data_IF_606174270842
#
_entry.id   IF_606174270842
#
_cell.length_a   1.000
_cell.length_b   1.000
_cell.length_c   1.000
_cell.angle_alpha   90.00
_cell.angle_beta   90.00
_cell.angle_gamma   90.00
#
_symmetry.space_group_name_H-M   'P 1'
#
loop_
_entity.id
_entity.type
_entity.pdbx_description
1 polymer ?
#
# COMPACT_ATOMS: atom_id res chain seq x y z
N UNK A 1 -1.61 4.38 -31.17
CA UNK A 1 0.10 4.25 -30.97
C UNK A 1 1.27 4.25 -29.90
N UNK A 2 0.90 5.65 -29.11
CA UNK A 2 1.44 5.09 -28.07
C UNK A 2 1.41 4.59 -26.93
N UNK A 3 0.34 3.88 -26.41
CA UNK A 3 0.42 2.67 -25.67
C UNK A 3 0.78 1.75 -25.70
N UNK A 4 0.55 1.23 -27.13
CA UNK A 4 1.08 -0.01 -27.48
C UNK A 4 2.91 -0.22 -27.46
N UNK A 5 3.71 0.90 -27.58
CA UNK A 5 5.04 0.92 -27.57
C UNK A 5 4.99 0.71 -25.72
N UNK A 6 4.58 1.83 -24.87
CA UNK A 6 4.70 1.70 -23.52
C UNK A 6 4.42 0.28 -23.12
N UNK A 7 3.54 -0.77 -23.47
CA UNK A 7 3.18 -1.82 -23.02
C UNK A 7 3.99 -2.97 -23.62
N UNK A 8 4.24 -2.63 -24.89
CA UNK A 8 5.43 -3.88 -25.75
C UNK A 8 6.78 -3.68 -24.70
N UNK A 9 7.41 -2.47 -24.14
CA UNK A 9 8.12 -2.07 -23.38
C UNK A 9 8.23 -2.81 -21.80
N UNK A 10 7.32 -2.45 -21.31
CA UNK A 10 7.19 -3.17 -20.02
C UNK A 10 6.67 -4.42 -19.71
N UNK A 11 6.11 -4.95 -20.94
CA UNK A 11 5.00 -6.89 -21.09
C UNK A 11 6.40 -7.29 -21.70
N UNK A 12 6.59 -6.97 -22.83
CA UNK A 12 7.55 -7.89 -23.95
C UNK A 12 8.42 -8.05 -24.33
N UNK A 13 9.24 -6.98 -24.18
CA UNK A 13 10.47 -6.57 -23.75
C UNK A 13 11.52 -7.35 -22.88
N UNK A 14 12.56 -8.05 -22.92
CA UNK A 14 13.81 -8.40 -21.92
C UNK A 14 14.14 -7.35 -21.69
N UNK A 15 14.00 -6.79 -20.06
CA UNK A 15 14.90 -5.73 -19.18
C UNK A 15 16.34 -5.93 -19.87
N UNK A 16 16.46 -4.21 -19.50
CA UNK A 16 17.89 -3.91 -19.85
C UNK A 16 18.18 -3.00 -19.19
N UNK A 17 19.42 -2.63 -19.12
CA UNK A 17 20.13 -1.25 -18.47
C UNK A 17 19.56 -1.40 -16.98
N UNK A 18 20.35 -0.45 -16.05
CA UNK A 18 20.24 0.23 -14.65
C UNK A 18 18.91 -0.37 -14.20
N UNK A 19 17.80 -0.70 -14.46
CA UNK A 19 16.42 -0.60 -14.44
C UNK A 19 15.91 -2.13 -14.21
N UNK A 20 16.95 -2.96 -15.26
CA UNK A 20 16.48 -4.19 -15.25
C UNK A 20 15.48 -5.68 -14.69
N UNK A 21 16.43 -5.12 -13.57
CA UNK A 21 15.65 -5.74 -12.30
C UNK A 21 14.44 -5.75 -11.37
N UNK A 22 14.16 -4.15 -11.71
CA UNK A 22 12.56 -3.53 -11.43
C UNK A 22 11.28 -4.00 -12.44
N UNK A 23 12.04 -4.17 -13.72
CA UNK A 23 11.14 -4.66 -14.72
C UNK A 23 11.09 -5.97 -15.16
N UNK A 24 11.95 -6.87 -14.67
CA UNK A 24 12.35 -8.12 -14.92
C UNK A 24 11.00 -8.66 -13.44
N UNK A 25 11.00 -8.03 -12.49
CA UNK A 25 10.16 -8.29 -11.11
C UNK A 25 9.05 -7.91 -11.46
N UNK A 26 8.35 -7.18 -12.35
CA UNK A 26 6.98 -6.27 -12.92
C UNK A 26 6.15 -7.26 -14.15
N UNK A 27 7.71 -8.06 -15.08
CA UNK A 27 7.23 -8.95 -15.70
C UNK A 27 7.33 -10.49 -15.52
N UNK A 28 7.63 -10.73 -13.86
CA UNK A 28 7.27 -11.93 -13.20
C UNK A 28 5.76 -12.24 -12.88
N UNK A 29 5.17 -11.20 -12.54
CA UNK A 29 3.81 -10.60 -12.15
C UNK A 29 2.74 -11.94 -12.85
N UNK A 30 3.42 -11.21 -14.27
CA UNK A 30 2.46 -11.60 -15.30
C UNK A 30 1.05 -11.60 -15.44
N UNK A 31 0.69 -10.32 -14.71
CA UNK A 31 -0.46 -9.61 -14.92
C UNK A 31 -0.72 -8.51 -15.15
N UNK A 32 -1.94 -8.15 -16.40
CA UNK A 32 -1.80 -7.05 -17.24
C UNK A 32 -2.64 -5.74 -16.18
N UNK A 33 -3.14 -6.14 -14.74
CA UNK A 33 -4.35 -5.38 -14.09
C UNK A 33 -4.00 -4.08 -13.59
N UNK A 34 -2.36 -3.70 -13.39
CA UNK A 34 -1.90 -2.64 -13.27
C UNK A 34 -1.63 -1.78 -14.30
N UNK A 35 -1.77 -2.27 -15.76
CA UNK A 35 -1.70 -2.25 -16.96
C UNK A 35 -1.91 0.34 -16.98
N UNK A 36 -3.43 -0.36 -17.03
CA UNK A 36 -4.13 1.30 -16.81
C UNK A 36 -3.24 2.27 -16.40
N UNK A 37 -2.91 1.62 -14.64
CA UNK A 37 -1.78 3.05 -13.93
C UNK A 37 -0.73 2.73 -14.52
N UNK A 38 0.11 2.21 -14.86
CA UNK A 38 1.48 1.61 -15.59
C UNK A 38 1.53 2.45 -16.81
N UNK A 39 0.68 2.66 -18.08
CA UNK A 39 0.42 3.42 -19.00
C UNK A 39 0.43 4.41 -18.84
N UNK A 40 -0.66 4.76 -18.13
CA UNK A 40 -0.86 6.09 -17.49
C UNK A 40 0.43 6.95 -16.93
N UNK A 41 1.14 6.39 -16.03
CA UNK A 41 2.10 6.81 -15.76
C UNK A 41 3.50 7.17 -16.73
N UNK A 42 3.21 5.82 -17.84
CA UNK A 42 4.24 5.72 -18.76
C UNK A 42 4.07 7.45 -19.92
N UNK A 43 2.82 7.49 -20.11
CA UNK A 43 2.55 8.88 -20.82
C UNK A 43 3.34 10.37 -20.23
N UNK A 44 3.33 9.94 -18.79
CA UNK A 44 3.73 11.13 -17.47
C UNK A 44 5.11 11.35 -18.06
N UNK A 45 6.07 10.39 -18.22
CA UNK A 45 7.29 10.02 -18.36
C UNK A 45 7.71 10.58 -19.71
N UNK A 46 7.06 9.17 -20.95
CA UNK A 46 7.73 9.29 -22.60
C UNK A 46 7.21 10.65 -23.26
N UNK A 47 5.87 11.01 -22.70
CA UNK A 47 5.19 11.79 -23.43
C UNK A 47 5.16 13.57 -23.12
N UNK A 48 4.34 13.47 -21.85
CA UNK A 48 4.13 14.80 -20.93
C UNK A 48 5.64 15.28 -20.40
N UNK A 49 6.67 14.66 -20.57
CA UNK A 49 7.59 15.26 -19.87
C UNK A 49 7.43 15.48 -18.16
N UNK A 50 6.44 14.87 -17.72
CA UNK A 50 6.29 15.59 -16.36
C UNK A 50 7.10 14.51 -14.99
N UNK A 51 7.28 13.85 -15.62
CA UNK A 51 8.45 13.05 -14.29
C UNK A 51 9.62 12.65 -15.08
N UNK A 52 10.64 12.22 -14.06
CA UNK A 52 12.22 11.57 -14.19
C UNK A 52 12.27 10.28 -14.60
N UNK A 53 13.25 10.10 -14.94
CA UNK A 53 13.25 8.60 -15.33
C UNK A 53 13.57 7.43 -13.78
N UNK A 54 14.34 8.32 -13.00
CA UNK A 54 14.33 7.58 -11.59
C UNK A 54 12.73 7.38 -11.02
N UNK A 55 12.03 8.48 -10.49
CA UNK A 55 10.80 8.90 -10.57
C UNK A 55 9.90 7.71 -11.26
N UNK A 56 9.72 7.60 -12.87
CA UNK A 56 9.35 6.38 -13.44
C UNK A 56 9.64 5.00 -13.16
N UNK A 57 10.73 4.74 -12.61
CA UNK A 57 11.03 3.10 -11.73
C UNK A 57 11.00 3.13 -10.51
N UNK A 58 11.20 4.43 -9.79
CA UNK A 58 10.51 4.00 -8.14
C UNK A 58 9.14 3.37 -8.17
N UNK A 59 8.28 4.23 -8.73
CA UNK A 59 6.98 3.60 -8.99
C UNK A 59 6.76 2.46 -9.32
N UNK A 60 7.17 1.98 -10.42
CA UNK A 60 7.05 0.99 -11.01
C UNK A 60 7.72 -0.11 -9.80
N UNK A 61 8.57 0.08 -9.27
CA UNK A 61 9.16 -0.51 -7.54
C UNK A 61 8.15 -0.55 -6.82
N UNK A 62 7.18 0.75 -6.68
CA UNK A 62 6.32 0.76 -5.81
C UNK A 62 4.88 -0.35 -6.06
N UNK A 63 4.84 -0.26 -7.36
CA UNK A 63 3.64 -1.56 -7.76
C UNK A 63 3.98 -2.77 -7.79
N UNK A 64 5.39 -3.03 -8.07
CA UNK A 64 6.11 -4.45 -7.67
C UNK A 64 5.94 -4.91 -6.40
N UNK A 65 6.19 -3.98 -5.30
CA UNK A 65 6.00 -4.12 -3.88
C UNK A 65 4.56 -4.62 -3.07
N UNK A 66 3.74 -3.84 -4.06
CA UNK A 66 2.21 -3.83 -3.64
C UNK A 66 2.04 -5.02 -4.65
N UNK A 67 2.20 -5.21 -5.64
CA UNK A 67 1.37 -6.42 -6.28
C UNK A 67 2.14 -8.40 -5.28
N UNK A 68 3.58 -7.89 -5.62
CA UNK A 68 3.69 -9.37 -5.18
C UNK A 68 3.81 -9.59 -3.82
N UNK A 69 3.97 -8.52 -2.45
CA UNK A 69 3.09 -8.84 -0.73
C UNK A 69 1.12 -9.19 -1.53
N UNK A 70 0.69 -8.47 -1.74
CA UNK A 70 -0.66 -9.05 -2.59
C UNK A 70 -0.41 -10.56 -3.03
N UNK A 71 0.19 -10.87 -4.05
CA UNK A 71 0.25 -12.20 -4.27
C UNK A 71 0.52 -13.73 -3.22
N UNK A 72 1.56 -13.18 -2.70
CA UNK A 72 2.21 -13.97 -1.08
C UNK A 72 1.47 -13.51 -0.53
N UNK A 73 0.37 -12.65 -0.06
CA UNK A 73 -0.50 -12.68 0.95
C UNK A 73 -2.14 -13.71 0.36
N UNK A 74 -2.05 -13.90 -0.76
CA UNK A 74 -3.27 -14.96 -1.16
C UNK A 74 -4.59 -13.63 -1.14
N UNK A 75 -4.20 -12.55 -1.15
CA UNK A 75 -5.52 -11.21 -1.81
C UNK A 75 -6.02 -11.75 -2.78
N UNK A 76 -7.04 -11.45 -3.05
CA UNK A 76 -8.60 -11.84 -4.27
C UNK A 76 -8.04 -10.87 -5.22
N UNK A 77 -7.77 -11.00 -6.44
CA UNK A 77 -6.66 -10.53 -7.44
C UNK A 77 -8.00 -9.54 -8.31
N UNK A 78 -9.34 -10.70 -8.29
CA UNK A 78 -10.57 -10.14 -8.96
C UNK A 78 -11.67 -8.95 -9.14
N UNK A 79 -11.21 -8.36 -8.09
CA UNK A 79 -11.82 -7.31 -7.63
C UNK A 79 -11.20 -5.73 -8.01
N UNK A 80 -9.55 -5.86 -8.04
CA UNK A 80 -8.51 -4.78 -8.23
C UNK A 80 -8.77 -3.91 -9.18
N UNK A 81 -9.13 -4.74 -10.59
CA UNK A 81 -8.89 -4.44 -12.02
C UNK A 81 -9.46 -3.05 -12.16
N UNK A 82 -10.27 -2.47 -11.57
CA UNK A 82 -11.13 -1.43 -11.82
C UNK A 82 -10.16 -0.39 -10.80
N UNK A 83 -9.71 -0.70 -9.56
CA UNK A 83 -9.14 0.54 -9.03
C UNK A 83 -7.87 1.19 -9.78
N UNK A 84 -7.18 0.16 -10.72
CA UNK A 84 -5.90 1.33 -11.19
C UNK A 84 -5.99 2.36 -11.85
N UNK A 85 -7.19 2.81 -12.69
CA UNK A 85 -7.55 4.06 -13.52
C UNK A 85 -8.24 4.62 -12.58
N UNK A 86 -9.45 4.46 -11.45
CA UNK A 86 -9.06 5.49 -10.18
C UNK A 86 -7.98 5.89 -9.44
N UNK A 87 -6.92 4.97 -9.52
CA UNK A 87 -5.53 5.38 -8.76
C UNK A 87 -4.93 6.14 -9.70
N UNK A 88 -5.12 6.20 -10.93
CA UNK A 88 -4.50 6.95 -12.12
C UNK A 88 -5.20 8.46 -11.74
N UNK A 89 -5.97 8.14 -11.80
CA UNK A 89 -7.02 9.70 -11.81
C UNK A 89 -6.50 10.27 -10.57
N UNK A 90 -6.56 9.51 -9.26
CA UNK A 90 -6.45 10.98 -7.82
C UNK A 90 -4.53 10.93 -8.16
N UNK A 91 -3.54 10.02 -8.45
CA UNK A 91 -2.22 10.26 -8.68
C UNK A 91 -2.35 11.54 -9.53
N UNK A 92 -3.03 11.98 -11.12
CA UNK A 92 -3.00 13.05 -11.38
C UNK A 92 -3.18 13.94 -10.73
N UNK A 93 -4.52 14.09 -10.02
CA UNK A 93 -4.66 15.33 -9.54
C UNK A 93 -4.27 15.78 -8.36
N UNK A 94 -3.88 14.98 -7.41
CA UNK A 94 -2.84 15.44 -6.77
C UNK A 94 -1.37 16.05 -7.18
N UNK A 95 -0.82 15.02 -7.95
CA UNK A 95 0.47 15.55 -8.84
C UNK A 95 0.47 16.81 -9.17
N UNK A 96 -1.05 17.10 -10.00
CA UNK A 96 -1.54 18.57 -9.93
C UNK A 96 -1.29 19.64 -8.98
N UNK A 97 -1.96 19.15 -8.21
CA UNK A 97 -2.06 20.13 -6.88
C UNK A 97 -0.89 20.20 -5.78
N UNK A 98 -0.45 19.44 -6.32
CA UNK A 98 1.30 19.58 -4.90
C UNK A 98 2.30 19.13 -5.34
N UNK A 99 2.39 19.32 -6.74
CA UNK A 99 3.36 18.94 -7.70
C UNK A 99 3.89 17.68 -8.09
N UNK A 100 5.10 17.51 -9.51
CA UNK A 100 4.98 16.07 -9.89
C UNK A 100 6.41 15.88 -9.38
N UNK A 101 7.08 16.42 -8.52
CA UNK A 101 7.98 16.16 -7.85
C UNK A 101 7.79 15.31 -6.48
N UNK A 102 6.75 15.05 -6.27
CA UNK A 102 5.98 14.29 -5.17
C UNK A 102 5.64 13.00 -5.54
N UNK A 103 5.33 12.89 -6.64
CA UNK A 103 4.92 11.80 -7.62
C UNK A 103 5.19 10.50 -6.72
N UNK A 104 5.93 9.99 -6.42
CA UNK A 104 6.86 8.77 -5.69
C UNK A 104 5.83 8.80 -4.30
N UNK A 105 5.60 9.40 -3.54
CA UNK A 105 4.86 9.38 -2.20
C UNK A 105 3.85 9.75 -2.56
N UNK A 106 3.33 10.54 -3.53
CA UNK A 106 1.59 10.79 -3.99
C UNK A 106 1.21 9.23 -4.61
N UNK A 107 2.28 8.48 -5.14
CA UNK A 107 1.57 6.85 -5.64
C UNK A 107 1.54 6.15 -4.62
N UNK A 108 2.19 5.98 -3.62
CA UNK A 108 2.43 5.28 -2.17
C UNK A 108 1.00 5.97 -0.91
N UNK A 109 0.89 6.95 -1.23
CA UNK A 109 -0.95 7.85 -0.50
C UNK A 109 -1.70 6.89 -0.98
N UNK A 110 -1.77 7.69 -2.51
CA UNK A 110 -3.18 7.23 -3.00
C UNK A 110 -2.82 4.91 -3.38
N UNK A 111 -2.30 4.55 -3.39
CA UNK A 111 -2.06 2.71 -3.60
C UNK A 111 -2.09 2.60 -2.09
N UNK A 112 -1.62 2.87 -0.95
CA UNK A 112 -1.69 2.50 0.55
C UNK A 112 -1.99 2.83 1.22
N UNK A 113 -1.86 4.07 1.97
CA UNK A 113 -2.44 5.18 2.71
C UNK A 113 -3.95 5.35 2.45
N UNK A 114 -4.61 5.43 1.55
CA UNK A 114 -5.71 5.45 1.13
C UNK A 114 -6.56 4.62 1.66
N UNK A 115 -5.75 3.38 1.50
CA UNK A 115 -6.36 1.56 1.06
C UNK A 115 -6.45 0.74 2.88
N UNK A 116 -5.79 1.23 3.62
CA UNK A 116 -5.08 1.03 4.69
C UNK A 116 -6.40 0.18 5.26
N UNK A 117 -7.96 0.68 5.27
CA UNK A 117 -8.86 -0.27 6.10
C UNK A 117 -10.12 -1.03 4.91
N UNK A 118 -9.84 -1.21 3.66
CA UNK A 118 -10.71 -1.74 3.03
C UNK A 118 -9.68 -2.96 2.12
N UNK A 119 -10.29 -3.96 1.28
CA UNK A 119 -10.00 -5.14 0.56
C UNK A 119 -8.37 -4.85 -0.39
N UNK A 120 -8.53 -3.47 -0.34
CA UNK A 120 -7.18 -3.05 -1.02
C UNK A 120 -5.50 -2.84 -0.66
N UNK A 121 -5.93 -2.85 1.00
CA UNK A 121 -4.95 -2.81 2.17
C UNK A 121 -3.27 -3.35 1.21
N UNK A 122 -2.37 -2.74 1.64
CA UNK A 122 -1.01 -3.77 1.37
C UNK A 122 -1.32 -4.61 2.67
N UNK A 123 -0.92 -5.86 2.22
CA UNK A 123 -0.28 -6.56 3.30
C UNK A 123 0.68 -6.22 4.30
N UNK A 124 0.15 -6.11 5.42
CA UNK A 124 1.11 -6.17 6.95
C UNK A 124 1.83 -7.00 7.27
N UNK A 125 3.33 -6.90 7.13
CA UNK A 125 4.55 -7.97 7.85
C UNK A 125 4.12 -8.79 8.16
N UNK A 126 3.73 -9.16 9.36
CA UNK A 126 2.30 -9.81 10.39
C UNK A 126 1.79 -10.69 9.21
N UNK A 127 0.76 -9.92 8.21
CA UNK A 127 0.13 -10.80 7.69
C UNK A 127 0.58 -11.52 6.62
N UNK A 128 1.40 -11.32 6.25
CA UNK A 128 2.62 -12.10 4.99
C UNK A 128 3.26 -12.95 5.78
N UNK A 129 3.88 -12.85 6.85
CA UNK A 129 4.33 -14.45 8.01
C UNK A 129 3.25 -15.09 8.35
N UNK A 130 1.90 -15.05 8.64
CA UNK A 130 1.12 -16.17 8.63
C UNK A 130 0.92 -16.48 7.90
N UNK A 131 0.90 -15.73 6.40
CA UNK A 131 0.08 -16.81 5.15
C UNK A 131 1.58 -17.54 4.36
N UNK A 132 3.04 -17.27 4.81
CA UNK A 132 3.97 -17.94 4.23
C UNK A 132 3.97 -19.72 5.60
N UNK A 133 3.72 -19.52 6.56
CA UNK A 133 3.00 -20.64 7.10
C UNK A 133 2.58 -21.73 6.98
N UNK A 134 0.76 -21.23 6.66
CA UNK A 134 -0.03 -21.76 5.77
C UNK A 134 -0.19 -22.20 5.03
N UNK A 135 0.25 -21.39 3.57
CA UNK A 135 -0.01 -21.62 2.51
C UNK A 135 0.60 -22.33 1.73
N UNK A 136 -0.61 -23.19 1.06
CA UNK A 136 -0.36 -24.11 -0.59
C UNK A 136 1.07 -23.50 -1.19
N UNK A 137 2.35 -23.14 -0.71
CA UNK A 137 2.75 -22.56 -1.86
C UNK A 137 3.36 -23.13 -2.51
N UNK A 138 3.57 -24.44 -2.72
CA UNK A 138 3.53 -25.56 -3.71
C UNK A 138 2.75 -25.38 -5.31
N UNK A 139 1.82 -24.79 -4.86
CA UNK A 139 0.57 -24.74 -5.95
C UNK A 139 0.57 -22.80 -6.38
N UNK A 140 1.58 -22.22 -5.68
CA UNK A 140 1.32 -20.21 -5.86
C UNK A 140 2.41 -20.67 -7.30
N UNK A 141 2.02 -19.96 -8.38
CA UNK A 141 2.90 -20.08 -9.90
C UNK A 141 4.50 -18.99 -9.46
N UNK A 142 4.52 -18.21 -8.63
CA UNK A 142 5.48 -17.36 -8.29
C UNK A 142 6.71 -17.81 -7.17
N UNK A 143 6.31 -19.18 -6.71
CA UNK A 143 7.19 -20.05 -5.52
C UNK A 143 8.08 -20.11 -6.25
N UNK A 144 8.43 -20.77 -6.96
CA UNK A 144 9.80 -20.64 -8.28
C UNK A 144 10.58 -19.41 -8.06
N UNK A 145 9.83 -18.50 -9.01
CA UNK A 145 10.45 -17.18 -9.06
C UNK A 145 10.71 -16.27 -7.71
N UNK A 146 10.53 -17.06 -6.51
CA UNK A 146 10.48 -16.76 -5.09
C UNK A 146 11.83 -16.62 -4.66
N UNK A 147 12.17 -18.36 -4.76
CA UNK A 147 13.08 -19.10 -3.87
C UNK A 147 14.53 -18.53 -4.94
N UNK A 148 14.41 -18.31 -6.42
CA UNK A 148 15.55 -18.20 -7.49
C UNK A 148 15.82 -16.81 -7.03
N UNK A 149 14.82 -15.72 -6.90
CA UNK A 149 15.13 -14.22 -5.94
C UNK A 149 16.03 -14.51 -5.16
N UNK A 150 15.35 -14.75 -4.07
CA UNK A 150 16.12 -14.70 -2.49
C UNK A 150 18.15 -15.33 -3.14
N UNK A 151 18.10 -16.41 -3.88
CA UNK A 151 19.12 -17.45 -3.94
C UNK A 151 19.94 -16.42 -4.53
N UNK A 152 19.35 -15.65 -5.78
CA UNK A 152 20.41 -14.71 -7.03
C UNK A 152 20.83 -13.15 -5.67
N UNK A 153 20.44 -12.88 -5.11
CA UNK A 153 20.00 -11.56 -4.22
C UNK A 153 21.62 -11.30 -3.82
N UNK A 154 22.30 -11.79 -3.53
CA UNK A 154 23.69 -11.49 -3.04
C UNK A 154 24.74 -12.69 -3.44
N UNK A 155 23.97 -12.52 -4.96
CA UNK A 155 25.49 -13.53 -6.08
C UNK A 155 26.07 -12.41 -6.50
N UNK A 156 27.47 -11.70 -6.95
CA UNK A 156 27.58 -10.50 -7.88
C UNK A 156 27.07 -11.20 -9.08
N UNK A 157 27.27 -13.07 -9.53
CA UNK A 157 26.73 -13.00 -10.95
C UNK A 157 25.62 -13.84 -10.64
N UNK A 158 24.58 -13.40 -11.54
CA UNK A 158 23.26 -14.76 -11.65
C UNK A 158 23.84 -15.49 -12.21
N UNK A 159 23.13 -17.21 -11.04
CA UNK A 159 23.17 -18.00 -11.39
C UNK A 159 22.19 -18.18 -12.24
N UNK A 160 22.42 -19.46 -13.55
CA UNK A 160 21.26 -19.90 -13.87
C UNK A 160 20.91 -21.04 -13.70
N UNK A 161 19.48 -21.08 -13.75
CA UNK A 161 18.81 -21.74 -12.61
C UNK A 161 17.65 -22.49 -13.54
N UNK A 162 17.87 -22.32 -14.67
CA UNK A 162 16.40 -23.27 -15.73
C UNK A 162 16.73 -24.11 -15.86
N UNK A 163 17.45 -25.14 -15.30
CA UNK A 163 17.91 -26.51 -15.29
C UNK A 163 17.25 -27.51 -13.69
N UNK A 164 17.09 -25.99 -13.05
CA UNK A 164 16.23 -26.65 -11.73
C UNK A 164 14.67 -26.83 -11.74
N UNK A 165 14.36 -27.59 -10.97
CA UNK A 165 13.08 -27.63 -10.28
C UNK A 165 12.71 -27.36 -8.92
N UNK A 166 11.59 -27.35 -8.51
CA UNK A 166 11.23 -26.76 -7.06
C UNK A 166 11.12 -28.67 -7.15
N UNK A 167 11.62 -28.86 -5.39
CA UNK A 167 11.53 -30.45 -4.82
C UNK A 167 11.03 -29.99 -3.09
N UNK A 168 10.12 -30.73 -2.91
CA UNK A 168 10.14 -30.85 -1.30
C UNK A 168 10.92 -32.05 -0.11
N UNK A 169 11.35 -31.13 0.19
CA UNK A 169 11.98 -31.86 1.24
C UNK A 169 11.82 -32.90 2.12
N UNK A 170 10.55 -32.48 2.67
CA UNK A 170 9.64 -33.90 3.27
C UNK A 170 8.87 -34.18 2.01
N UNK A 171 8.60 -35.24 1.48
CA UNK A 171 7.84 -35.59 0.13
C UNK A 171 6.40 -35.68 0.54
N UNK A 172 6.01 -35.64 -1.07
CA UNK A 172 4.22 -35.81 -1.01
C UNK A 172 3.75 -36.66 -0.49
N UNK A 173 4.16 -38.04 -0.89
CA UNK A 173 4.18 -39.46 -0.48
C UNK A 173 4.27 -39.51 0.95
N UNK A 174 3.11 -39.96 1.88
CA UNK A 174 3.50 -40.35 3.27
C UNK A 174 4.16 -41.62 3.24
N UNK A 175 5.01 -41.41 3.92
CA UNK A 175 5.70 -42.76 4.75
C UNK A 175 5.82 -42.76 6.38
N UNK A 176 6.06 -44.03 6.94
CA UNK A 176 6.22 -44.06 8.18
C UNK A 176 7.64 -42.91 9.03
N UNK A 177 8.44 -42.77 8.45
CA UNK A 177 9.23 -42.20 8.71
C UNK A 177 8.72 -40.71 8.33
N UNK A 178 8.29 -40.44 7.34
CA UNK A 178 7.82 -38.49 7.04
C UNK A 178 6.50 -38.43 8.40
N UNK A 179 5.37 -39.36 8.67
CA UNK A 179 4.66 -39.39 9.54
C UNK A 179 5.49 -39.04 10.70
N UNK A 180 6.13 -39.93 11.28
CA UNK A 180 6.50 -39.46 12.61
C UNK A 180 7.27 -38.33 12.76
N UNK A 181 8.15 -38.13 11.70
CA UNK A 181 9.04 -36.80 11.75
C UNK A 181 7.84 -35.09 11.46
N UNK A 182 6.87 -35.91 11.28
CA UNK A 182 5.75 -34.34 10.52
C UNK A 182 5.02 -34.34 12.10
N UNK A 183 4.68 -35.38 12.55
CA UNK A 183 3.86 -35.82 14.13
C UNK A 183 2.72 -35.60 13.47
N UNK A 184 1.97 -35.54 12.59
CA UNK A 184 0.80 -36.10 11.71
C UNK A 184 0.98 -36.63 10.51
N UNK A 185 -0.69 -36.70 9.94
CA UNK A 185 -1.01 -37.70 9.06
C UNK A 185 -1.87 -37.00 7.93
N UNK A 186 -2.23 -37.42 6.60
CA UNK A 186 -3.14 -36.95 6.06
C UNK A 186 -3.10 -35.30 5.89
N UNK A 187 -4.14 -34.68 5.66
CA UNK A 187 -4.72 -33.43 5.16
C UNK A 187 -3.87 -32.73 5.94
N UNK A 188 -3.58 -32.63 7.29
CA UNK A 188 -2.41 -32.03 8.06
C UNK A 188 -1.15 -32.22 7.59
N UNK A 189 -0.85 -33.86 7.61
CA UNK A 189 0.56 -33.62 6.42
C UNK A 189 0.79 -32.55 5.67
N UNK A 190 0.14 -32.94 4.45
CA UNK A 190 -0.71 -32.03 3.17
C UNK A 190 -0.44 -30.42 3.29
N UNK A 191 -0.64 -30.25 4.61
CA UNK A 191 -0.78 -28.49 4.87
C UNK A 191 0.59 -27.87 5.10
N UNK A 192 1.32 -28.84 5.79
CA UNK A 192 2.95 -28.30 6.27
C UNK A 192 3.44 -28.86 5.35
N UNK A 193 3.65 -29.65 4.38
CA UNK A 193 4.63 -30.23 3.26
C UNK A 193 4.60 -29.09 2.17
N UNK A 194 3.26 -28.51 2.07
CA UNK A 194 3.25 -27.74 0.65
C UNK A 194 3.62 -25.93 1.35
N UNK A 195 3.26 -25.86 2.29
CA UNK A 195 4.32 -24.77 2.71
C UNK A 195 5.79 -23.95 2.18
N UNK A 196 5.81 -23.07 1.76
CA UNK A 196 6.91 -22.43 1.60
C UNK A 196 8.49 -23.08 2.21
N UNK A 197 8.51 -23.66 3.39
CA UNK A 197 9.42 -23.50 4.03
C UNK A 197 9.83 -24.73 3.66
N UNK A 198 8.92 -26.01 3.12
CA UNK A 198 9.34 -27.58 2.90
C UNK A 198 10.06 -27.52 1.37
N UNK A 199 9.72 -26.19 0.39
CA UNK A 199 10.33 -26.21 -0.75
C UNK A 199 11.92 -25.52 -1.18
N UNK A 200 12.35 -26.11 -1.87
CA UNK A 200 13.80 -26.09 -2.41
C UNK A 200 13.96 -26.15 -3.77
N UNK A 201 15.45 -25.85 -4.54
CA UNK A 201 15.58 -25.83 -5.75
C UNK A 201 16.59 -26.92 -5.71
N UNK A 202 16.72 -27.59 -6.84
CA UNK A 202 17.34 -28.86 -7.28
C UNK A 202 17.29 -29.39 -8.60
N UNK A 203 18.79 -30.12 -9.12
CA UNK A 203 18.58 -29.99 -10.50
C UNK A 203 17.34 -31.62 -11.08
N UNK A 204 16.97 -31.41 -12.06
CA UNK A 204 15.78 -32.18 -12.40
C UNK A 204 16.10 -33.73 -12.32
N UNK A 205 17.37 -34.23 -12.38
CA UNK A 205 17.99 -35.48 -12.31
C UNK A 205 17.78 -36.28 -11.00
N UNK A 206 18.55 -34.87 -10.13
CA UNK A 206 18.39 -35.62 -8.07
C UNK A 206 17.24 -35.42 -7.60
N UNK A 207 16.02 -34.09 -8.35
CA UNK A 207 14.52 -34.64 -7.89
C UNK A 207 14.00 -35.97 -8.06
N UNK A 208 14.13 -36.62 -9.12
CA UNK A 208 13.70 -38.04 -9.60
C UNK A 208 14.60 -38.90 -8.71
N UNK A 209 15.49 -39.02 -8.20
CA UNK A 209 16.43 -39.25 -7.20
C UNK A 209 16.26 -39.35 -5.89
N UNK A 210 15.47 -38.55 -5.56
CA UNK A 210 15.41 -37.96 -4.21
C UNK A 210 14.12 -38.79 -3.80
N UNK A 211 13.17 -38.92 -4.47
CA UNK A 211 11.45 -39.20 -4.40
C UNK A 211 11.28 -39.56 -2.73
N UNK A 212 10.88 -40.63 -2.19
CA UNK A 212 10.48 -39.96 -0.86
C UNK A 212 11.26 -40.69 -0.14
N UNK A 213 12.80 -40.88 -0.38
CA UNK A 213 13.97 -41.02 0.78
C UNK A 213 13.90 -40.35 2.03
N UNK A 214 14.46 -40.46 2.95
CA UNK A 214 14.88 -40.15 4.29
C UNK A 214 15.51 -38.89 4.19
N UNK A 215 15.82 -38.11 5.19
CA UNK A 215 16.25 -37.09 5.08
C UNK A 215 17.69 -36.92 4.57
N UNK A 216 18.09 -37.93 5.48
CA UNK A 216 19.96 -37.82 5.44
C UNK A 216 20.27 -38.67 3.72
N UNK A 217 19.57 -39.58 3.08
CA UNK A 217 19.48 -40.06 1.87
C UNK A 217 19.80 -38.69 0.80
N UNK A 218 18.33 -37.95 1.27
CA UNK A 218 18.09 -36.81 0.50
C UNK A 218 19.00 -35.90 0.20
N UNK A 219 19.89 -35.69 1.26
CA UNK A 219 21.06 -34.44 1.56
C UNK A 219 22.48 -35.13 0.55
N UNK A 220 22.44 -36.42 0.47
CA UNK A 220 23.71 -36.66 0.29
C UNK A 220 23.26 -36.78 -1.48
N UNK A 221 21.88 -36.76 -2.14
CA UNK A 221 21.73 -36.64 -3.24
C UNK A 221 21.82 -35.05 -3.50
N UNK A 222 21.74 -34.27 -3.04
CA UNK A 222 21.39 -33.10 -3.20
C UNK A 222 23.32 -32.34 -3.12
N UNK A 223 24.24 -32.95 -3.15
CA UNK A 223 25.36 -32.77 -2.90
C UNK A 223 26.11 -32.02 -4.64
N UNK A 224 25.78 -32.41 -5.57
CA UNK A 224 25.93 -31.57 -6.83
C UNK A 224 25.07 -30.21 -7.00
N UNK A 225 24.66 -29.83 -6.05
CA UNK A 225 23.60 -28.29 -5.60
C UNK A 225 23.81 -28.05 -4.47
N UNK A 226 25.31 -28.23 -4.08
CA UNK A 226 26.13 -27.45 -3.02
C UNK A 226 26.43 -25.98 -3.46
N UNK A 227 26.32 -25.92 -4.55
CA UNK A 227 27.07 -24.39 -5.50
C UNK A 227 25.30 -23.13 -4.75
N UNK A 228 23.97 -24.10 -4.45
CA UNK A 228 22.90 -23.55 -4.08
C UNK A 228 23.11 -23.19 -2.63
N UNK A 229 22.67 -21.97 -1.98
CA UNK A 229 23.33 -21.59 -0.74
C UNK A 229 21.79 -21.80 -0.14
N UNK A 230 20.71 -22.05 -0.48
CA UNK A 230 19.63 -22.67 0.01
C UNK A 230 19.79 -24.32 0.45
N UNK A 231 20.37 -24.55 -0.76
CA UNK A 231 20.59 -26.29 -0.14
C UNK A 231 21.88 -26.35 0.35
N UNK A 232 23.12 -25.74 0.70
CA UNK A 232 24.27 -25.61 1.82
C UNK A 232 23.65 -25.46 3.11
N UNK A 233 22.11 -24.82 2.75
CA UNK A 233 22.23 -24.33 4.44
C UNK A 233 21.15 -25.86 5.28
N UNK A 234 20.77 -26.71 4.42
CA UNK A 234 19.86 -27.55 4.43
C UNK A 234 20.78 -28.62 5.18
N UNK A 235 22.66 -28.75 4.55
CA UNK A 235 23.34 -29.80 5.22
C UNK A 235 23.57 -29.77 6.45
N UNK A 236 23.07 -27.62 7.09
CA UNK A 236 23.22 -27.85 8.68
C UNK A 236 22.51 -28.64 9.66
N UNK A 237 21.06 -28.98 9.36
CA UNK A 237 20.22 -29.63 10.01
C UNK A 237 20.92 -31.37 10.08
N UNK A 238 20.72 -31.55 10.97
CA UNK A 238 20.57 -33.22 11.45
C UNK A 238 19.02 -33.85 11.61
N UNK A 239 17.99 -33.35 11.62
CA UNK A 239 16.43 -33.70 11.29
C UNK A 239 15.88 -32.74 10.55
N UNK A 240 15.15 -33.34 9.95
CA UNK A 240 13.80 -32.34 9.18
C UNK A 240 12.52 -32.47 9.82
N UNK A 241 11.76 -31.63 10.07
CA UNK A 241 10.42 -31.90 10.71
C UNK A 241 9.48 -30.89 10.73
N UNK A 242 8.36 -30.50 10.91
CA UNK A 242 7.44 -29.72 10.96
C UNK A 242 7.88 -28.38 11.79
N UNK A 243 8.31 -28.65 12.94
CA UNK A 243 9.17 -26.89 13.28
C UNK A 243 10.26 -26.89 12.41
N UNK A 244 10.83 -27.38 11.99
CA UNK A 244 12.08 -26.76 10.99
C UNK A 244 11.40 -25.99 9.84
N UNK A 245 10.30 -26.78 9.41
CA UNK A 245 9.72 -26.13 8.17
C UNK A 245 9.43 -24.95 8.33
N UNK A 246 8.22 -24.81 10.01
CA UNK A 246 7.67 -23.36 10.21
C UNK A 246 8.92 -22.34 10.15
N UNK A 247 10.21 -22.51 10.69
CA UNK A 247 11.22 -21.84 11.13
C UNK A 247 11.43 -21.14 9.48
N UNK A 248 11.67 -21.98 8.54
CA UNK A 248 12.27 -22.05 7.14
C UNK A 248 11.06 -21.24 7.01
N UNK A 249 9.87 -21.29 6.92
CA UNK A 249 8.95 -20.50 6.41
C UNK A 249 9.08 -19.02 6.57
N UNK A 250 9.29 -18.76 7.83
CA UNK A 250 9.20 -17.44 8.55
C UNK A 250 10.62 -16.85 7.77
N UNK A 251 11.69 -17.43 7.84
CA UNK A 251 12.97 -17.07 7.17
C UNK A 251 12.68 -16.37 6.03
N UNK A 252 12.28 -17.20 5.28
CA UNK A 252 11.94 -16.93 3.45
C UNK A 252 10.67 -16.05 3.55
N UNK A 253 9.72 -15.79 4.71
CA UNK A 253 8.91 -14.86 4.65
C UNK A 253 9.74 -13.24 4.86
N UNK A 254 10.94 -13.47 5.92
CA UNK A 254 10.94 -12.19 6.45
C UNK A 254 11.93 -11.50 5.17
N UNK A 255 12.74 -12.25 4.47
CA UNK A 255 13.83 -12.10 2.86
C UNK A 255 12.74 -11.37 1.83
N UNK A 256 11.36 -12.19 1.90
CA UNK A 256 10.21 -11.11 1.03
C UNK A 256 10.65 -10.01 1.30
N UNK A 257 10.00 -9.86 2.93
CA UNK A 257 9.41 -8.57 3.43
C UNK A 257 10.97 -7.40 3.26
N UNK A 258 11.85 -8.18 3.56
CA UNK A 258 13.72 -7.14 3.07
C UNK A 258 13.34 -6.72 1.91
N UNK A 259 13.00 -7.70 1.02
CA UNK A 259 12.79 -6.86 -0.80
C UNK A 259 11.69 -6.06 -0.81
N UNK A 260 10.76 -6.62 -0.13
CA UNK A 260 9.78 -5.53 -0.59
C UNK A 260 8.85 -5.49 0.57
N UNK A 261 9.38 -4.45 1.27
CA UNK A 261 8.60 -4.23 2.26
C UNK A 261 7.55 -3.14 2.52
N UNK A 262 7.02 -2.76 3.70
CA UNK A 262 5.83 -2.47 4.03
C UNK A 262 5.84 -0.79 3.88
N UNK A 263 5.31 -0.21 2.55
CA UNK A 263 5.65 1.14 2.20
C UNK A 263 4.73 2.08 2.93
N UNK A 264 5.13 3.23 3.08
CA UNK A 264 4.39 5.02 4.10
C UNK A 264 4.39 5.85 3.33
N UNK A 265 3.75 6.79 2.89
CA UNK A 265 3.41 7.81 2.55
C UNK A 265 4.22 8.78 3.80
N UNK A 266 4.95 9.81 3.37
CA UNK A 266 5.45 10.70 4.37
C UNK A 266 4.61 11.34 4.31
N UNK A 267 3.50 11.89 3.62
CA UNK A 267 2.62 12.90 3.96
C UNK A 267 0.92 12.78 3.79
N UNK A 268 0.21 13.64 4.29
CA UNK A 268 -1.16 13.42 4.14
C UNK A 268 -1.73 14.33 2.81
N UNK A 269 -2.08 13.79 1.76
CA UNK A 269 -2.09 14.44 0.78
C UNK A 269 -3.80 14.77 0.65
N UNK A 270 -4.25 14.35 0.59
CA UNK A 270 -5.91 14.36 1.77
C UNK A 270 -6.40 16.27 2.69
N UNK A 271 -5.33 16.19 3.23
CA UNK A 271 -5.20 17.64 4.11
C UNK A 271 -4.17 18.59 3.27
N UNK A 272 -4.70 19.18 2.18
CA UNK A 272 -3.90 20.60 2.10
C UNK A 272 -3.59 21.42 3.11
N UNK A 273 -2.38 21.41 3.76
CA UNK A 273 -2.12 22.45 4.90
C UNK A 273 -2.57 24.12 4.52
N UNK A 274 -2.44 24.40 3.45
CA UNK A 274 -2.88 26.11 2.72
C UNK A 274 -4.26 26.06 2.48
N UNK A 275 -5.28 25.31 3.19
CA UNK A 275 -6.39 24.92 3.32
C UNK A 275 -7.04 25.01 4.51
N UNK A 276 -5.92 25.40 5.46
CA UNK A 276 -6.64 25.45 6.63
C UNK A 276 -7.18 27.06 7.09
N UNK A 277 -8.05 27.43 7.56
CA UNK A 277 -8.33 28.90 7.83
C UNK A 277 -8.77 28.84 8.99
N UNK A 278 -8.54 30.40 9.35
CA UNK A 278 -8.74 31.22 10.75
C UNK A 278 -9.28 32.06 10.63
N UNK A 279 -10.38 32.47 11.87
CA UNK A 279 -11.15 33.27 12.44
C UNK A 279 -10.75 34.03 13.59
N UNK A 280 -10.01 34.90 13.52
CA UNK A 280 -9.63 35.68 14.92
C UNK A 280 -10.29 37.29 14.52
N UNK A 281 -11.18 36.97 15.81
CA UNK A 281 -12.39 38.57 16.25
C UNK A 281 -12.46 38.65 17.40
N UNK A 282 -12.26 39.73 17.89
CA UNK A 282 -11.86 40.19 19.52
C UNK A 282 -11.05 39.17 20.32
N UNK A 283 -12.07 38.69 20.88
CA UNK A 283 -11.33 37.50 21.83
C UNK A 283 -12.10 36.00 21.66
N UNK A 284 -12.45 36.28 20.23
CA UNK A 284 -12.62 34.50 19.68
C UNK A 284 -11.78 34.43 18.70
N UNK A 285 -11.18 32.92 18.96
CA UNK A 285 -10.13 32.21 17.80
C UNK A 285 -10.58 30.96 18.05
N UNK A 286 -10.32 30.83 16.03
CA UNK A 286 -11.79 29.49 15.50
C UNK A 286 -10.62 29.13 14.17
N UNK A 287 -10.58 27.64 14.27
CA UNK A 287 -9.64 27.00 13.19
C UNK A 287 -10.22 26.06 12.65
N UNK A 288 -10.31 25.82 11.57
CA UNK A 288 -10.76 24.74 10.60
C UNK A 288 -10.31 24.24 9.45
N UNK A 289 -10.94 23.46 8.11
CA UNK A 289 -10.32 23.22 7.06
C UNK A 289 -11.25 23.47 6.17
N UNK A 290 -11.04 24.38 4.93
CA UNK A 290 -11.87 24.41 3.78
C UNK A 290 -11.89 23.25 2.76
N UNK A 291 -12.69 22.78 2.72
CA UNK A 291 -12.83 21.37 1.86
C UNK A 291 -12.99 21.75 0.53
N UNK A 292 -12.87 20.85 -0.44
CA UNK A 292 -13.06 20.92 -1.54
C UNK A 292 -14.63 21.18 -2.41
N UNK A 293 -15.41 20.58 -1.45
CA UNK A 293 -16.41 20.33 -1.98
C UNK A 293 -17.20 22.09 -1.42
N UNK A 294 -16.36 23.02 -0.82
CA UNK A 294 -16.64 24.26 0.12
C UNK A 294 -17.29 23.63 1.65
N UNK A 295 -17.34 22.87 1.92
CA UNK A 295 -17.87 22.54 3.41
C UNK A 295 -16.45 23.04 4.36
N UNK A 296 -17.11 23.23 5.44
CA UNK A 296 -15.64 23.91 6.47
C UNK A 296 -16.12 22.95 7.72
N UNK A 297 -14.84 22.16 8.22
CA UNK A 297 -14.76 21.24 8.97
C UNK A 297 -13.87 22.31 10.16
N UNK A 298 -14.83 23.12 11.27
CA UNK A 298 -14.24 23.56 12.35
C UNK A 298 -13.44 22.79 13.30
N UNK A 299 -12.31 23.02 13.80
CA UNK A 299 -11.45 21.91 14.70
C UNK A 299 -12.03 22.21 15.90
N UNK A 300 -11.78 21.16 16.79
CA UNK A 300 -12.36 20.84 18.17
C UNK A 300 -11.27 22.11 18.74
N UNK A 301 -11.79 22.82 20.17
CA UNK A 301 -11.63 23.87 20.42
C UNK A 301 -11.30 25.30 19.97
N UNK A 302 -11.97 25.70 19.42
CA UNK A 302 -12.53 26.52 18.19
C UNK A 302 -13.59 27.18 19.05
N UNK A 303 -13.22 28.68 19.26
CA UNK A 303 -14.41 29.44 20.38
C UNK A 303 -15.32 29.78 19.71
N UNK A 304 -16.59 30.16 20.35
CA UNK A 304 -17.77 30.62 19.82
C UNK A 304 -18.07 31.77 20.29
N UNK A 305 -18.72 32.74 19.95
CA UNK A 305 -19.40 33.82 20.53
C UNK A 305 -20.44 33.64 21.17
N UNK A 306 -20.04 34.08 22.37
CA UNK A 306 -22.12 33.46 23.75
C UNK A 306 -22.78 34.39 23.08
N UNK A 307 -22.44 35.80 22.25
CA UNK A 307 -23.48 37.11 21.95
C UNK A 307 -24.13 36.39 20.56
N UNK A 308 -23.14 35.21 19.85
CA UNK A 308 -24.23 35.41 18.49
C UNK A 308 -25.39 34.92 18.06
N UNK A 309 -26.11 34.75 19.16
CA UNK A 309 -27.44 34.46 19.19
C UNK A 309 -28.50 34.98 19.05
N UNK A 310 -27.90 36.32 19.90
CA UNK A 310 -28.59 37.71 19.17
C UNK A 310 -28.68 38.34 18.28
N UNK A 311 -28.19 37.79 17.59
CA UNK A 311 -28.11 38.60 16.32
C UNK A 311 -28.43 37.99 14.87
N UNK A 312 -28.69 35.98 15.41
CA UNK A 312 -29.01 35.15 13.86
C UNK A 312 -30.53 35.02 13.74
N UNK A 313 -30.70 34.02 12.80
CA UNK A 313 -31.83 33.94 12.22
C UNK A 313 -32.71 32.37 12.46
N UNK A 314 -33.93 32.53 12.98
CA UNK A 314 -34.21 31.62 14.10
C UNK A 314 -33.53 30.12 13.44
N UNK A 315 -33.27 29.81 12.48
CA UNK A 315 -32.85 28.27 12.19
C UNK A 315 -31.43 27.74 12.57
N UNK A 316 -30.58 29.11 12.75
CA UNK A 316 -29.05 29.24 13.06
C UNK A 316 -29.37 28.69 14.89
N UNK A 317 -30.68 29.37 15.60
CA UNK A 317 -30.53 29.52 17.04
C UNK A 317 -30.91 27.49 17.26
N UNK A 318 -31.37 26.72 16.81
CA UNK A 318 -32.20 25.22 16.30
C UNK A 318 -31.41 24.56 16.68
N UNK A 319 -30.05 25.22 15.06
CA UNK A 319 -28.87 24.24 15.04
C UNK A 319 -28.03 24.29 16.29
N UNK A 320 -27.44 25.48 16.74
CA UNK A 320 -26.97 25.85 18.02
C UNK A 320 -27.47 24.66 19.04
N UNK A 321 -28.76 24.90 19.33
CA UNK A 321 -29.26 24.39 20.66
C UNK A 321 -29.03 23.12 20.76
N UNK A 322 -28.97 21.95 19.17
CA UNK A 322 -29.47 20.97 18.93
C UNK A 322 -27.62 20.07 19.33
N UNK A 323 -26.87 21.04 18.53
CA UNK A 323 -25.18 20.34 18.87
C UNK A 323 -24.50 21.08 20.02
N UNK A 324 -25.33 21.81 21.43
CA UNK A 324 -25.13 21.81 22.52
C UNK A 324 -25.52 20.55 22.97
N UNK A 325 -26.71 20.14 22.37
CA UNK A 325 -27.77 18.77 23.56
C UNK A 325 -26.59 17.92 22.92
N UNK A 326 -26.32 17.66 21.77
CA UNK A 326 -25.42 16.67 21.39
C UNK A 326 -23.72 16.95 22.05
N UNK A 327 -23.77 17.53 22.57
CA UNK A 327 -21.89 17.80 23.48
C UNK A 327 -21.34 18.06 22.45
N UNK A 328 -21.37 18.20 21.20
CA UNK A 328 -20.53 19.21 20.05
C UNK A 328 -20.09 20.51 20.28
N UNK A 329 -20.71 21.40 20.91
CA UNK A 329 -20.54 22.51 21.70
C UNK A 329 -20.80 22.60 22.93
N UNK A 330 -19.62 22.32 23.71
CA UNK A 330 -19.81 22.87 25.36
C UNK A 330 -19.79 24.03 25.94
N UNK A 331 -20.70 24.59 26.27
CA UNK A 331 -21.00 25.59 27.36
C UNK A 331 -20.51 26.12 28.54
N UNK A 332 -19.80 26.85 28.84
CA UNK A 332 -19.42 27.36 30.26
C UNK A 332 -19.88 28.61 30.70
N UNK A 333 -19.74 29.02 31.87
CA UNK A 333 -20.40 30.26 32.04
C UNK A 333 -19.53 31.86 31.22
N UNK A 334 -18.27 31.30 31.08
CA UNK A 334 -17.61 32.35 30.68
C UNK A 334 -17.00 31.90 28.64
N UNK A 335 -17.44 30.61 28.44
CA UNK A 335 -16.70 30.94 27.32
C UNK A 335 -17.63 29.09 26.24
N UNK A 336 -17.56 29.44 25.10
CA UNK A 336 -18.21 28.66 23.93
C UNK A 336 -17.38 27.76 23.33
N UNK A 337 -17.29 26.69 23.02
CA UNK A 337 -15.62 26.12 22.02
C UNK A 337 -17.08 24.75 21.07
N UNK A 338 -16.29 24.34 20.57
CA UNK A 338 -16.30 22.76 19.97
C UNK A 338 -15.68 21.96 20.55
N UNK A 339 -15.92 21.27 21.52
CA UNK A 339 -15.24 19.54 21.64
C UNK A 339 -15.02 18.52 20.91
N UNK A 340 -15.22 18.75 19.71
CA UNK A 340 -14.80 17.53 18.48
C UNK A 340 -15.11 18.64 17.42
N UNK A 341 -14.51 17.70 16.19
CA UNK A 341 -14.47 18.50 15.05
C UNK A 341 -16.20 18.45 14.38
N UNK A 342 -16.47 19.88 13.77
CA UNK A 342 -17.65 19.58 13.25
C UNK A 342 -17.79 20.13 11.71
N UNK A 343 -18.46 19.24 11.06
CA UNK A 343 -18.36 19.87 9.70
C UNK A 343 -19.54 20.98 9.17
N UNK A 344 -19.45 21.90 8.98
CA UNK A 344 -20.47 22.78 7.96
C UNK A 344 -20.36 22.71 6.91
N UNK A 345 -21.60 22.91 5.86
CA UNK A 345 -22.26 22.20 4.52
C UNK A 345 -21.58 23.87 3.68
N UNK A 346 -21.07 25.06 4.45
CA UNK A 346 -20.64 26.42 3.88
C UNK A 346 -19.72 27.22 4.43
N UNK A 347 -18.71 27.64 4.19
CA UNK A 347 -18.14 28.72 4.87
C UNK A 347 -19.19 29.94 5.68
N UNK A 348 -19.75 30.22 4.90
CA UNK A 348 -20.88 31.06 5.58
C UNK A 348 -21.33 30.79 7.02
N UNK A 349 -21.60 29.29 6.80
CA UNK A 349 -22.92 28.65 7.66
C UNK A 349 -21.53 28.35 8.73
N UNK A 350 -20.41 28.01 8.98
CA UNK A 350 -19.66 28.25 10.06
C UNK A 350 -18.95 29.38 11.16
N UNK A 351 -19.28 30.48 9.75
CA UNK A 351 -18.58 32.27 10.08
C UNK A 351 -20.02 32.18 10.73
N UNK A 352 -20.62 32.39 10.61
CA UNK A 352 -22.31 32.63 10.99
C UNK A 352 -22.37 31.98 12.61
N UNK A 353 -21.86 30.89 12.72
CA UNK A 353 -22.30 29.36 14.00
C UNK A 353 -21.23 30.25 14.65
N UNK A 354 -20.16 30.63 14.24
CA UNK A 354 -18.20 31.09 15.69
C UNK A 354 -19.00 32.62 15.88
N UNK A 355 -19.09 33.70 14.84
CA UNK A 355 -19.22 34.94 15.27
C UNK A 355 -20.61 35.43 15.48
N UNK A 356 -21.74 35.09 14.93
CA UNK A 356 -23.03 35.41 15.06
C UNK A 356 -23.37 36.31 14.02
N UNK A 357 -24.44 36.67 13.65
CA UNK A 357 -25.22 37.32 11.73
C UNK A 357 -25.03 37.19 10.95
N UNK A 358 -25.28 37.80 10.00
CA UNK A 358 -25.25 36.73 8.67
C UNK A 358 -23.72 37.26 8.45
N UNK A 359 -23.03 36.66 8.07
CA UNK A 359 -21.80 36.40 7.80
C UNK A 359 -21.46 36.14 6.46
N UNK A 360 -20.53 36.77 5.22
CA UNK A 360 -19.82 36.06 4.28
C UNK A 360 -18.80 35.37 4.90
N UNK A 361 -18.93 33.95 4.56
CA UNK A 361 -17.74 33.23 5.29
C UNK A 361 -16.16 33.47 4.57
N UNK A 362 -16.32 33.65 3.13
CA UNK A 362 -15.26 33.72 2.62
C UNK A 362 -14.23 35.27 3.01
N UNK A 363 -15.07 35.96 3.19
CA UNK A 363 -14.58 37.27 3.71
C UNK A 363 -13.96 37.40 5.06
N UNK A 364 -14.50 36.52 5.94
CA UNK A 364 -14.40 36.39 7.47
C UNK A 364 -12.99 35.62 7.86
N UNK A 365 -12.95 33.83 6.87
CA UNK A 365 -12.24 33.13 7.04
C UNK A 365 -11.05 33.28 6.39
N UNK A 366 -9.82 33.55 6.75
CA UNK A 366 -8.47 33.62 6.49
C UNK A 366 -7.67 32.38 5.97
N UNK A 367 -6.83 32.12 5.24
CA UNK A 367 -5.70 31.12 5.61
C UNK A 367 -4.69 31.71 6.30
N UNK A 368 -3.23 30.54 6.11
CA UNK A 368 -2.64 30.73 6.68
C UNK A 368 -1.71 31.73 6.61
N UNK A 369 -1.39 32.39 5.66
CA UNK A 369 -1.27 33.76 5.40
C UNK A 369 -2.06 34.87 6.11
N UNK A 370 -2.85 34.81 7.02
CA UNK A 370 -3.69 36.23 6.88
C UNK A 370 -4.50 36.56 5.77
N UNK A 371 -4.52 36.41 4.64
CA UNK A 371 -5.50 36.21 3.75
C UNK A 371 -6.67 36.09 3.63
N UNK A 372 -7.85 36.59 2.83
CA UNK A 372 -9.33 36.43 2.98
C UNK A 372 -9.11 35.22 2.01
N UNK A 373 -10.02 34.18 2.53
CA UNK A 373 -10.16 33.09 1.60
C UNK A 373 -11.04 32.89 -0.04
N UNK A 374 -11.83 34.21 0.17
CA UNK A 374 -12.26 34.45 -0.70
C UNK A 374 -11.41 35.15 -2.25
N UNK A 375 -9.86 35.57 -1.23
CA UNK A 375 -8.95 35.78 -2.47
C UNK A 375 -7.91 35.19 -3.06
N UNK A 376 -7.92 34.32 -1.63
CA UNK A 376 -6.29 33.22 -1.79
C UNK A 376 -7.02 31.49 -1.98
N UNK A 377 -8.29 31.47 -1.67
CA UNK A 377 -8.82 29.82 -2.11
C UNK A 377 -10.02 29.23 -2.65
N UNK A 378 -10.74 30.57 -3.07
CA UNK A 378 -11.71 30.82 -3.74
C UNK A 378 -11.63 30.31 -5.33
N UNK A 379 -11.98 29.44 -5.60
CA UNK A 379 -11.81 28.73 -7.22
C UNK A 379 -12.57 29.91 -7.81
N UNK A 380 -12.80 30.35 -8.73
CA UNK A 380 -13.74 31.70 -9.63
C UNK A 380 -13.68 30.47 -10.84
N UNK A 381 -14.84 30.31 -10.73
CA UNK A 381 -14.92 29.68 -12.41
C UNK A 381 -15.16 30.68 -13.38
N UNK A 382 -14.44 30.53 -14.06
CA UNK A 382 -14.17 30.96 -15.04
C UNK A 382 -15.86 30.72 -16.10
N UNK A 383 -16.66 31.37 -16.05
CA UNK A 383 -17.93 31.06 -16.93
C UNK A 383 -17.57 30.97 -18.42
N UNK A 384 -17.64 29.55 -19.59
CA UNK A 384 -17.39 29.78 -20.36
C UNK A 384 -18.19 30.56 -20.78
N UNK A 385 -18.34 31.26 -21.61
CA UNK A 385 -19.00 31.79 -22.70
C UNK A 385 -19.34 31.27 -24.04
#
# INVERSE_FOLDING_TARGET
>A
MRFGKYFNLLYLTDPKGNYKEIIADFQSIDSKMSAPLVLGISEMFHHDKLISESQFYEIIEIINNYQIRRYFNNDATSRINKIFPTALKNIRNYAEEYGYEHIVDIVIFVLITKNRNNQMALPTDKSLKSNFQMANAYAMRLTRWLLEKIENKDNSAKLDMSSLSIEHIMPQTENEYWTEKAGVSGEEYTEIINTIGNLTLVAKVDNSKAGNLNFDRKKKIFENTLHIKMNKNLYQYTEWNADFIERRSNDIGDKLISMYPYLRSKANYDHNIERNIFINWHNIQASGYLNKDESVTVYAGSQVNIDAEKNNADNLKENRQKLVEEGIVVQTPTSRYFAEDYTFKTPSGAAAFIIGGSKNGWEWWKDIHGTKINESLRVIKEDNK
#
